data_IF_734138275056
#
_entry.id   IF_734138275056
#
_cell.length_a   1.000
_cell.length_b   1.000
_cell.length_c   1.000
_cell.angle_alpha   90.00
_cell.angle_beta   90.00
_cell.angle_gamma   90.00
#
_symmetry.space_group_name_H-M   'P 1'
#
loop_
_entity.id
_entity.type
_entity.pdbx_description
1 polymer ?
#
# COMPACT_ATOMS: atom_id res chain seq x y z
N UNK A 1 -10.49 -3.56 17.69
CA UNK A 1 -10.62 -2.13 17.44
C UNK A 1 -11.55 -1.80 16.01
N UNK A 2 -12.18 -0.68 16.09
CA UNK A 2 -12.70 -0.16 14.70
C UNK A 2 -11.61 -0.70 13.13
N UNK A 3 -10.47 -0.17 13.69
CA UNK A 3 -9.72 -0.23 12.51
C UNK A 3 -8.66 -1.76 12.52
N UNK A 4 -9.57 -2.67 12.85
CA UNK A 4 -8.62 -3.94 12.67
C UNK A 4 -9.01 -5.53 12.67
N UNK A 5 -8.98 -5.66 11.94
CA UNK A 5 -9.75 -7.17 11.06
C UNK A 5 -8.07 -8.06 11.17
N UNK A 6 -8.19 -9.35 12.61
CA UNK A 6 -7.12 -10.12 12.66
C UNK A 6 -6.12 -9.21 13.14
N UNK A 7 -4.92 -9.55 12.20
CA UNK A 7 -3.25 -8.88 11.92
C UNK A 7 -3.16 -7.72 11.42
N UNK A 8 -4.37 -7.13 10.44
CA UNK A 8 -4.49 -6.25 9.60
C UNK A 8 -4.83 -5.35 10.41
N UNK A 9 -4.06 -4.16 9.89
CA UNK A 9 -5.03 -2.55 10.34
C UNK A 9 -5.22 -2.07 9.40
N UNK A 10 -6.12 -0.97 9.00
CA UNK A 10 -6.39 -0.34 8.06
C UNK A 10 -6.38 1.20 8.76
N UNK A 11 -6.44 1.89 7.92
CA UNK A 11 -5.48 3.44 8.22
C UNK A 11 -6.45 4.34 7.11
N UNK A 12 -7.11 5.13 7.42
CA UNK A 12 -7.34 6.82 7.07
C UNK A 12 -6.96 7.79 7.48
N UNK A 13 -6.42 8.62 6.66
CA UNK A 13 -5.76 10.35 7.22
C UNK A 13 -5.72 10.77 6.32
N UNK A 14 -6.81 12.12 6.72
CA UNK A 14 -7.24 13.05 6.30
C UNK A 14 -6.08 14.36 6.69
N UNK A 15 -5.41 14.86 5.95
CA UNK A 15 -4.47 15.77 5.95
C UNK A 15 -4.62 17.11 5.64
N UNK A 16 -5.11 18.39 5.87
CA UNK A 16 -5.91 19.31 5.14
C UNK A 16 -4.86 19.53 4.54
N UNK A 17 -4.47 20.32 3.65
CA UNK A 17 -3.78 20.89 2.56
C UNK A 17 -3.32 22.43 2.68
N UNK A 18 -2.19 23.07 2.82
CA UNK A 18 -1.90 24.51 2.82
C UNK A 18 -2.43 25.23 1.92
N UNK A 19 -3.60 26.02 1.75
CA UNK A 19 -3.72 26.89 1.15
C UNK A 19 -3.03 28.01 1.15
N UNK A 20 -2.44 28.45 -0.11
CA UNK A 20 -1.20 29.94 0.12
C UNK A 20 -1.24 30.27 -1.33
N UNK A 21 -2.20 31.60 -1.43
CA UNK A 21 -2.48 31.95 -2.52
C UNK A 21 -1.28 32.68 -3.24
N UNK A 22 0.26 33.11 -2.85
CA UNK A 22 1.08 33.26 -3.07
C UNK A 22 1.92 32.61 -3.26
N UNK A 23 1.60 31.13 -3.32
CA UNK A 23 2.38 29.95 -3.69
C UNK A 23 2.90 30.39 -5.19
N UNK A 24 4.17 29.83 -5.79
CA UNK A 24 4.20 29.94 -7.44
C UNK A 24 3.63 28.74 -8.03
N UNK A 25 3.46 27.44 -6.99
CA UNK A 25 3.06 26.57 -7.30
C UNK A 25 1.93 26.11 -6.65
N UNK A 26 0.59 25.40 -6.35
CA UNK A 26 -0.16 25.21 -5.42
C UNK A 26 0.37 24.13 -4.99
N UNK A 27 0.49 24.22 -3.25
CA UNK A 27 0.69 23.10 -2.82
C UNK A 27 -0.19 21.61 -2.99
N UNK A 28 -1.42 21.45 -3.61
CA UNK A 28 -1.87 20.54 -4.02
C UNK A 28 -1.46 19.73 -5.75
N UNK A 29 -1.11 20.91 -6.49
CA UNK A 29 -0.29 20.65 -7.52
C UNK A 29 1.21 19.99 -7.36
N UNK A 30 1.28 20.65 -6.27
CA UNK A 30 3.16 20.40 -6.00
C UNK A 30 2.83 18.81 -5.64
N UNK A 31 2.40 18.44 -4.59
CA UNK A 31 2.19 16.52 -4.07
C UNK A 31 1.46 15.96 -5.21
N UNK A 32 0.69 16.56 -6.53
CA UNK A 32 -0.03 15.35 -7.39
C UNK A 32 1.25 15.27 -8.32
N UNK A 33 2.24 16.36 -8.76
CA UNK A 33 3.50 16.12 -9.64
C UNK A 33 4.34 15.56 -8.90
N UNK A 34 4.73 15.81 -7.57
CA UNK A 34 5.63 14.53 -6.86
C UNK A 34 4.98 13.45 -7.10
N UNK A 35 3.72 12.88 -6.86
CA UNK A 35 3.35 11.46 -6.63
C UNK A 35 3.24 10.91 -8.02
N UNK A 36 3.05 11.63 -8.99
CA UNK A 36 3.05 11.14 -10.45
C UNK A 36 4.51 10.40 -10.65
N UNK A 37 6.02 10.96 -10.27
CA UNK A 37 6.72 10.37 -10.33
C UNK A 37 7.68 9.47 -9.54
N UNK A 38 6.28 8.96 -8.25
CA UNK A 38 6.64 7.79 -7.52
C UNK A 38 6.64 6.07 -8.30
N UNK A 39 7.58 5.92 -8.00
CA UNK A 39 7.32 4.59 -8.94
C UNK A 39 6.45 3.40 -8.14
N UNK A 40 6.16 2.37 -8.81
CA UNK A 40 4.62 1.49 -8.04
C UNK A 40 4.92 0.44 -8.48
N UNK A 41 6.38 -0.31 -8.61
CA UNK A 41 6.98 -1.85 -8.78
C UNK A 41 8.02 -1.64 -7.26
N UNK A 42 8.93 -2.73 -7.48
CA UNK A 42 9.49 -2.80 -6.15
C UNK A 42 10.39 -1.44 -5.92
N UNK A 43 10.78 -0.94 -6.68
CA UNK A 43 11.33 0.91 -6.28
C UNK A 43 10.45 1.57 -5.51
N UNK A 44 9.27 1.33 -5.43
CA UNK A 44 8.17 2.19 -4.92
C UNK A 44 9.12 2.60 -3.40
N UNK A 45 8.93 3.60 -2.65
CA UNK A 45 9.17 3.78 -1.22
C UNK A 45 8.83 3.30 -0.64
N UNK A 46 7.57 2.44 -0.48
CA UNK A 46 6.50 1.53 0.59
C UNK A 46 6.51 0.00 -0.06
N UNK A 47 7.46 -0.22 -0.80
CA UNK A 47 8.17 -1.60 -0.66
C UNK A 47 9.22 -1.44 0.20
N UNK A 48 9.82 -0.86 0.96
CA UNK A 48 10.51 -0.47 1.93
C UNK A 48 10.15 -0.49 3.35
N UNK A 49 8.83 -0.42 3.51
CA UNK A 49 7.58 -0.94 4.60
C UNK A 49 7.08 -1.96 4.41
N UNK A 50 7.79 -3.24 4.70
CA UNK A 50 7.21 -4.76 4.15
C UNK A 50 6.46 -5.25 4.68
N UNK A 51 5.11 -4.21 5.83
CA UNK A 51 4.20 -4.73 6.51
C UNK A 51 3.02 -4.56 5.69
N UNK A 52 3.40 -3.16 4.45
CA UNK A 52 2.31 -2.47 4.15
C UNK A 52 1.75 -3.69 2.88
N UNK A 53 0.76 -4.01 3.12
CA UNK A 53 -0.41 -5.06 2.09
C UNK A 53 -0.47 -3.68 0.66
N UNK A 54 -0.90 -2.58 1.04
CA UNK A 54 -1.60 -1.18 -0.12
C UNK A 54 -1.57 -0.39 0.76
N UNK A 55 -1.09 0.47 -0.11
CA UNK A 55 -1.27 2.43 0.22
C UNK A 55 -2.37 2.89 -1.16
N UNK A 56 -2.28 4.41 -0.72
CA UNK A 56 -2.93 5.23 -1.55
C UNK A 56 -2.74 6.35 -1.07
N UNK A 57 -1.84 7.52 -1.87
CA UNK A 57 -2.10 8.97 -1.15
C UNK A 57 -2.79 9.62 -2.74
N UNK A 58 -4.04 10.06 -2.50
CA UNK A 58 -4.97 11.07 -3.45
C UNK A 58 -5.19 12.60 -2.63
N UNK A 59 -4.76 13.05 -3.80
CA UNK A 59 -5.42 14.75 -3.71
C UNK A 59 -7.21 15.03 -3.40
N UNK A 60 -7.46 15.35 -2.83
CA UNK A 60 -8.88 15.41 -2.64
C UNK A 60 -9.30 17.02 -2.72
N UNK A 61 -9.95 17.55 -4.08
CA UNK A 61 -10.04 18.70 -3.89
C UNK A 61 -11.26 19.43 -3.35
N UNK A 62 -12.52 18.28 -3.72
CA UNK A 62 -13.95 18.52 -3.01
C UNK A 62 -14.60 17.16 -3.05
N UNK A 63 -16.48 17.25 -1.85
CA UNK A 63 -16.98 16.35 -2.43
C UNK A 63 -18.06 16.00 -3.00
N UNK A 64 -18.62 15.52 -4.00
CA UNK A 64 -19.47 16.01 -5.06
C UNK A 64 -21.22 15.57 -4.10
N UNK A 65 -22.02 16.49 -3.74
CA UNK A 65 -23.31 16.16 -3.31
C UNK A 65 -24.05 15.53 -3.93
N UNK A 66 -24.44 14.16 -3.29
CA UNK A 66 -25.29 12.80 -3.87
C UNK A 66 -26.53 13.44 -3.37
N UNK A 67 -27.69 14.10 -3.42
CA UNK A 67 -29.00 14.12 -2.78
C UNK A 67 -29.78 15.44 -3.73
N UNK A 68 -31.09 15.41 -3.77
CA UNK A 68 -32.07 16.52 -4.02
C UNK A 68 -32.49 16.97 -3.00
N UNK A 69 -32.47 18.51 -3.00
CA UNK A 69 -32.50 19.09 -4.51
C UNK A 69 -30.01 19.09 -4.62
N UNK A 70 -29.71 19.17 -5.79
CA UNK A 70 -28.82 19.11 -5.38
C UNK A 70 -27.88 20.57 -4.90
N UNK A 71 -26.97 20.45 -4.39
CA UNK A 71 -26.31 21.57 -3.55
C UNK A 71 -25.31 21.32 -3.51
N UNK A 72 -24.28 22.38 -3.93
CA UNK A 72 -23.05 22.17 -4.33
C UNK A 72 -22.40 22.32 -2.37
N UNK A 73 -21.64 21.27 -1.67
CA UNK A 73 -21.27 21.19 -0.39
C UNK A 73 -19.62 21.67 -0.64
N UNK A 74 -18.95 22.49 -0.68
CA UNK A 74 -18.03 23.01 -0.75
C UNK A 74 -16.62 22.53 0.66
N UNK A 75 -15.94 21.48 0.83
CA UNK A 75 -14.74 21.40 1.42
C UNK A 75 -14.25 23.15 1.87
N UNK A 76 -14.04 22.79 3.20
CA UNK A 76 -12.78 24.21 3.89
C UNK A 76 -11.59 24.16 3.65
N UNK A 77 -11.13 22.98 2.85
CA UNK A 77 -9.71 22.83 2.29
C UNK A 77 -9.81 21.74 1.58
N UNK A 78 -8.45 21.72 0.55
CA UNK A 78 -8.26 20.37 -0.13
C UNK A 78 -7.61 19.30 0.65
N UNK A 79 -7.65 18.36 0.85
CA UNK A 79 -7.47 17.13 1.19
C UNK A 79 -6.34 16.36 0.74
N UNK A 80 -5.32 16.03 1.91
CA UNK A 80 -4.17 14.68 1.17
C UNK A 80 -5.03 13.63 1.94
N UNK A 81 -5.68 12.34 1.02
CA UNK A 81 -6.41 11.22 1.84
C UNK A 81 -5.00 10.15 1.50
N UNK A 82 -4.56 9.37 2.43
CA UNK A 82 -4.02 8.92 2.96
C UNK A 82 -4.75 7.44 3.44
N UNK A 83 -4.56 6.59 2.65
CA UNK A 83 -4.99 5.00 2.92
C UNK A 83 -4.09 3.94 3.13
N UNK A 84 -3.82 2.90 4.11
CA UNK A 84 -3.15 2.26 3.84
C UNK A 84 -3.50 1.17 4.76
N UNK A 85 -2.99 -0.15 4.37
CA UNK A 85 -3.58 -1.90 4.91
C UNK A 85 -1.97 -2.38 5.27
N UNK A 86 -2.16 -2.65 6.68
CA UNK A 86 -0.70 -2.99 6.61
C UNK A 86 -1.01 -4.39 7.84
N UNK A 87 -0.14 -4.98 8.11
CA UNK A 87 0.19 -5.51 9.58
C UNK A 87 0.79 -5.23 10.48
N UNK A 88 0.58 -5.48 11.73
CA UNK A 88 0.98 -4.93 13.23
C UNK A 88 0.17 -3.38 13.52
N UNK A 89 1.06 -2.94 14.59
CA UNK A 89 0.09 -1.70 15.61
C UNK A 89 0.53 -0.24 14.28
N UNK A 90 0.20 0.29 14.86
CA UNK A 90 -0.14 1.83 14.30
C UNK A 90 1.18 2.52 14.20
N UNK A 91 1.97 2.88 15.61
CA UNK A 91 2.72 3.45 16.13
C UNK A 91 4.09 2.66 15.15
N UNK A 92 4.12 1.71 15.17
CA UNK A 92 5.58 0.61 15.07
C UNK A 92 5.65 1.59 13.17
N UNK A 93 4.46 1.25 12.88
CA UNK A 93 4.40 1.82 11.32
C UNK A 93 4.44 2.82 11.28
N UNK A 94 3.91 3.91 11.63
CA UNK A 94 4.44 5.30 11.36
C UNK A 94 5.54 5.81 11.65
N UNK A 95 6.19 4.86 12.88
CA UNK A 95 7.42 5.07 12.70
C UNK A 95 8.27 4.95 12.12
N UNK A 96 8.17 3.59 11.02
CA UNK A 96 8.91 3.01 10.31
C UNK A 96 8.70 3.64 8.77
N UNK A 97 7.79 4.37 8.91
CA UNK A 97 7.38 4.97 7.38
C UNK A 97 8.32 6.53 7.69
N UNK A 98 8.47 7.43 9.19
CA UNK A 98 8.91 8.36 9.30
C UNK A 98 10.55 8.06 9.03
N UNK A 99 11.24 6.79 9.42
CA UNK A 99 12.67 6.11 9.60
C UNK A 99 13.49 5.94 8.09
N UNK A 100 11.98 4.75 7.24
CA UNK A 100 12.53 4.58 6.08
C UNK A 100 12.20 5.12 4.45
N UNK A 101 11.05 5.64 4.70
CA UNK A 101 10.73 6.84 4.04
C UNK A 101 10.65 8.14 4.08
N UNK A 102 11.97 9.09 4.64
CA UNK A 102 11.38 9.93 5.15
C UNK A 102 12.08 11.07 4.04
N UNK A 103 12.31 10.89 2.96
CA UNK A 103 12.25 11.60 1.61
C UNK A 103 11.05 11.94 1.13
N UNK A 104 10.20 10.80 1.39
CA UNK A 104 8.65 10.68 0.40
C UNK A 104 7.60 11.75 1.55
N UNK A 105 7.77 11.61 2.75
CA UNK A 105 7.44 11.95 3.70
C UNK A 105 7.08 13.37 3.63
N UNK A 106 8.68 13.55 3.70
CA UNK A 106 8.84 15.28 4.05
C UNK A 106 8.35 15.82 2.90
N UNK A 107 8.36 15.28 1.17
CA UNK A 107 7.89 15.64 -0.16
C UNK A 107 6.77 15.78 -0.21
N UNK A 108 5.78 15.26 0.64
CA UNK A 108 3.85 15.39 0.55
C UNK A 108 3.59 15.88 1.83
N UNK A 109 3.99 15.66 3.20
CA UNK A 109 3.33 16.11 4.04
C UNK A 109 4.13 17.65 4.35
N UNK A 110 4.70 18.20 3.76
CA UNK A 110 5.65 19.64 3.94
C UNK A 110 4.48 20.16 3.26
N UNK A 111 3.38 19.61 2.50
CA UNK A 111 2.66 20.70 1.88
C UNK A 111 1.43 20.66 2.93
N UNK A 112 1.27 20.06 4.14
CA UNK A 112 -0.14 19.76 4.65
C UNK A 112 -0.09 20.49 6.02
N UNK A 113 -1.18 21.25 6.40
CA UNK A 113 -1.55 22.14 7.43
C UNK A 113 -0.53 21.29 8.76
N UNK A 114 -0.09 22.36 9.79
CA UNK A 114 0.42 21.78 10.75
C UNK A 114 1.13 20.31 11.01
N UNK A 115 1.73 20.27 10.15
CA UNK A 115 3.02 18.94 9.58
C UNK A 115 3.96 19.63 10.31
N UNK A 116 4.87 18.43 11.27
CA UNK A 116 5.78 19.30 12.61
C UNK A 116 7.21 18.76 11.58
N UNK A 117 7.00 17.88 10.16
CA UNK A 117 8.54 17.04 9.73
C UNK A 117 8.60 15.91 10.55
N UNK A 118 9.48 15.24 9.54
CA UNK A 118 9.58 13.92 9.52
C UNK A 118 10.47 13.31 10.32
N UNK A 119 11.55 14.62 11.17
CA UNK A 119 12.68 14.49 11.90
C UNK A 119 12.27 13.56 13.47
N UNK A 120 10.89 14.17 13.91
CA UNK A 120 10.78 13.48 15.09
C UNK A 120 9.63 12.62 14.80
N UNK A 121 10.09 11.25 15.29
CA UNK A 121 8.74 9.86 14.21
C UNK A 121 7.95 9.98 15.63
N UNK A 122 7.89 10.47 16.49
CA UNK A 122 6.90 11.01 17.83
C UNK A 122 5.95 11.82 17.45
N UNK A 123 6.03 13.13 17.05
CA UNK A 123 5.76 14.24 16.47
C UNK A 123 4.83 13.90 15.17
N UNK A 124 5.57 13.45 14.46
CA UNK A 124 5.12 12.95 13.43
C UNK A 124 3.75 12.00 13.10
N UNK A 125 4.03 10.59 14.38
CA UNK A 125 3.15 9.88 14.28
C UNK A 125 1.73 10.51 15.17
N UNK A 126 2.27 11.28 16.29
CA UNK A 126 1.11 12.39 16.78
C UNK A 126 0.56 12.63 15.84
N UNK A 127 0.87 13.48 14.83
CA UNK A 127 0.45 14.73 13.82
C UNK A 127 -0.99 13.62 13.04
N UNK A 128 -0.02 12.29 12.55
CA UNK A 128 -1.02 11.37 11.65
C UNK A 128 -2.00 10.81 12.49
N UNK A 129 -2.33 10.60 13.65
CA UNK A 129 -3.31 9.92 14.65
C UNK A 129 -4.28 11.32 14.45
N UNK A 130 -3.94 12.42 15.06
CA UNK A 130 -5.01 13.93 14.62
C UNK A 130 -5.26 13.64 13.69
N UNK A 131 -5.12 13.45 12.90
CA UNK A 131 -5.43 13.51 10.97
C UNK A 131 -6.21 12.47 10.62
N UNK A 132 -6.09 11.15 11.77
CA UNK A 132 -6.69 10.06 11.31
C UNK A 132 -8.39 10.09 11.57
N UNK A 133 -9.36 9.46 10.25
CA UNK A 133 -10.70 8.92 10.90
C UNK A 133 -10.59 7.60 11.38
N UNK A 134 -11.23 7.68 12.58
CA UNK A 134 -11.69 6.29 12.76
C UNK A 134 -13.08 5.71 12.31
N UNK A 135 -12.91 4.29 11.40
CA UNK A 135 -13.66 3.84 10.89
C UNK A 135 -14.40 3.01 11.60
N UNK A 136 -15.83 2.81 11.16
CA UNK A 136 -16.40 2.50 12.31
C UNK A 136 -16.47 0.51 12.20
N UNK A 137 -16.58 0.45 10.84
CA UNK A 137 -16.48 -1.38 10.28
C UNK A 137 -15.58 -1.44 9.71
N UNK A 138 -14.23 -1.94 9.69
CA UNK A 138 -13.08 -2.40 8.22
C UNK A 138 -13.47 -3.99 8.24
N UNK A 139 -13.19 -4.26 7.24
CA UNK A 139 -13.78 -5.78 6.61
C UNK A 139 -12.68 -5.75 5.68
N UNK A 140 -11.27 -7.10 6.07
CA UNK A 140 -10.36 -7.29 5.55
C UNK A 140 -10.85 -8.96 4.81
N UNK A 141 -10.34 -8.91 3.45
CA UNK A 141 -10.82 -9.91 2.67
C UNK A 141 -10.57 -11.16 3.04
N UNK A 142 -8.91 -11.00 2.98
CA UNK A 142 -8.05 -12.07 3.91
C UNK A 142 -7.75 -12.14 5.40
N UNK A 143 -8.42 -12.55 6.37
CA UNK A 143 -8.83 -12.67 7.60
C UNK A 143 -7.73 -13.61 8.09
N UNK A 144 -6.34 -13.83 8.04
CA UNK A 144 -5.35 -14.44 9.06
C UNK A 144 -4.01 -15.10 8.40
N UNK A 145 -3.51 -14.26 6.56
CA UNK A 145 -2.36 -14.52 6.56
C UNK A 145 -1.48 -12.94 6.65
N UNK A 146 -0.58 -12.89 6.87
CA UNK A 146 0.57 -11.84 6.34
C UNK A 146 0.52 -11.70 4.66
N UNK A 147 1.47 -10.16 4.39
CA UNK A 147 2.03 -10.07 3.05
C UNK A 147 2.67 -11.00 2.61
N UNK A 148 3.84 -11.56 3.61
CA UNK A 148 4.91 -12.73 3.32
C UNK A 148 4.10 -14.09 2.93
N UNK A 149 3.29 -14.25 3.71
CA UNK A 149 2.48 -15.73 3.28
C UNK A 149 1.59 -15.67 2.13
N UNK A 150 1.02 -14.76 1.79
CA UNK A 150 0.16 -14.64 0.52
C UNK A 150 1.62 -14.49 -0.81
N UNK A 151 2.60 -14.10 -0.38
CA UNK A 151 3.45 -14.03 -1.57
C UNK A 151 4.19 -15.02 -1.67
N UNK A 152 4.64 -16.03 -0.47
CA UNK A 152 5.11 -17.56 -0.72
C UNK A 152 4.27 -18.46 -1.16
N UNK A 153 2.18 -18.19 -1.22
CA UNK A 153 1.69 -18.44 -1.62
C UNK A 153 1.28 -19.05 -3.06
N UNK A 154 0.99 -17.20 -3.52
CA UNK A 154 0.88 -17.18 -4.84
C UNK A 154 2.32 -17.84 -5.56
N UNK A 155 3.68 -17.63 -5.33
CA UNK A 155 4.70 -18.02 -6.16
C UNK A 155 4.91 -19.77 -5.83
N UNK A 156 3.74 -20.49 -4.73
CA UNK A 156 4.13 -21.90 -5.27
C UNK A 156 2.79 -22.24 -5.56
N UNK A 157 2.20 -21.43 -6.05
CA UNK A 157 0.69 -21.91 -7.03
C UNK A 157 1.35 -21.52 -8.29
N UNK A 158 2.28 -20.74 -8.61
CA UNK A 158 2.92 -20.62 -10.18
C UNK A 158 3.77 -21.86 -10.35
N UNK A 159 4.37 -22.32 -9.45
CA UNK A 159 5.91 -23.32 -9.37
C UNK A 159 5.51 -24.38 -9.51
N UNK A 160 4.14 -24.79 -9.10
CA UNK A 160 3.25 -26.14 -8.81
C UNK A 160 2.75 -26.23 -10.21
N UNK A 161 1.90 -25.26 -11.26
CA UNK A 161 0.95 -25.28 -12.07
C UNK A 161 2.65 -25.48 -13.60
N UNK A 162 3.48 -24.52 -13.37
CA UNK A 162 4.60 -24.86 -13.90
C UNK A 162 5.42 -26.24 -14.22
N UNK A 163 5.53 -27.00 -12.79
CA UNK A 163 5.85 -28.15 -12.41
C UNK A 163 4.98 -29.52 -13.24
N UNK A 164 3.75 -28.80 -12.91
CA UNK A 164 2.98 -30.42 -13.59
C UNK A 164 2.86 -29.92 -15.63
N UNK A 165 2.86 -28.78 -16.00
CA UNK A 165 3.06 -28.55 -17.48
C UNK A 165 4.21 -29.25 -17.89
N UNK A 166 5.40 -28.93 -17.07
CA UNK A 166 6.84 -29.45 -17.58
C UNK A 166 7.21 -31.53 -17.50
N UNK A 167 5.82 -31.88 -16.09
CA UNK A 167 6.12 -32.97 -16.17
C UNK A 167 5.12 -33.75 -16.86
N UNK A 168 3.74 -33.56 -17.67
CA UNK A 168 3.46 -33.86 -18.14
C UNK A 168 3.66 -35.76 -19.22
N UNK A 169 2.64 -36.42 -19.10
CA UNK A 169 3.58 -37.77 -19.72
C UNK A 169 4.60 -38.75 -19.11
N UNK A 170 5.46 -38.43 -18.03
CA UNK A 170 6.59 -38.34 -17.38
C UNK A 170 5.96 -39.90 -16.63
N UNK A 171 6.67 -41.23 -16.38
CA UNK A 171 6.78 -42.30 -15.69
C UNK A 171 6.34 -41.91 -14.01
N UNK A 172 5.72 -42.83 -13.39
CA UNK A 172 5.65 -42.83 -12.37
C UNK A 172 6.89 -42.08 -11.14
N UNK A 173 7.99 -43.15 -11.54
CA UNK A 173 9.42 -43.23 -10.96
C UNK A 173 9.92 -41.75 -11.09
N UNK A 174 9.57 -41.23 -12.59
CA UNK A 174 10.23 -40.06 -12.35
C UNK A 174 9.64 -38.70 -12.11
N UNK A 175 8.80 -38.87 -12.12
CA UNK A 175 7.71 -37.81 -11.38
C UNK A 175 7.78 -37.75 -10.04
N UNK A 176 8.00 -39.09 -9.33
CA UNK A 176 8.58 -38.95 -7.84
C UNK A 176 9.84 -38.72 -7.25
N UNK A 177 10.22 -38.47 -8.42
CA UNK A 177 12.14 -38.02 -7.80
C UNK A 177 11.80 -36.32 -8.42
N UNK A 178 11.35 -36.17 -9.55
CA UNK A 178 10.93 -34.64 -9.77
C UNK A 178 10.26 -33.67 -8.72
N UNK A 179 9.60 -34.32 -8.32
CA UNK A 179 8.47 -33.60 -7.31
C UNK A 179 9.23 -33.63 -6.00
N UNK A 180 9.93 -34.65 -5.55
CA UNK A 180 11.07 -34.57 -3.92
C UNK A 180 12.00 -33.15 -4.62
N UNK A 181 12.37 -33.13 -5.59
CA UNK A 181 13.34 -31.99 -5.65
C UNK A 181 12.74 -30.66 -6.04
N UNK A 182 11.55 -30.86 -6.51
CA UNK A 182 10.28 -29.37 -6.65
C UNK A 182 10.33 -28.93 -5.16
N UNK A 183 9.50 -30.08 -4.29
CA UNK A 183 9.73 -29.55 -2.69
C UNK A 183 10.52 -29.16 -2.16
N UNK A 184 11.82 -29.49 -2.65
CA UNK A 184 13.20 -29.32 -1.58
C UNK A 184 12.86 -27.79 -1.46
N UNK A 185 12.94 -27.57 -3.10
CA UNK A 185 13.48 -26.39 -3.46
C UNK A 185 12.23 -25.32 -3.10
N UNK A 186 10.79 -25.72 -3.10
CA UNK A 186 10.12 -24.29 -2.46
C UNK A 186 10.09 -24.46 -1.02
N UNK A 187 10.66 -25.53 -0.14
CA UNK A 187 10.85 -25.66 1.15
C UNK A 187 11.48 -24.17 1.69
N UNK A 188 12.72 -24.52 1.26
CA UNK A 188 13.85 -23.56 1.14
C UNK A 188 13.55 -22.29 0.44
N UNK A 189 13.08 -21.45 0.22
CA UNK A 189 12.95 -20.84 -0.98
C UNK A 189 12.67 -19.53 0.09
N UNK A 190 13.31 -18.64 -0.31
CA UNK A 190 13.25 -17.22 0.75
C UNK A 190 11.89 -16.86 0.49
N UNK A 191 11.64 -15.46 0.69
CA UNK A 191 9.56 -14.92 0.55
C UNK A 191 9.88 -13.87 0.07
N UNK A 192 9.42 -14.02 -1.57
CA UNK A 192 9.45 -13.23 -2.55
C UNK A 192 9.41 -11.58 -1.81
N UNK A 193 10.12 -10.70 -2.35
CA UNK A 193 10.27 -9.28 -2.05
C UNK A 193 9.58 -8.53 -2.05
N UNK A 194 8.79 -7.92 -1.22
CA UNK A 194 7.68 -6.48 -1.63
C UNK A 194 7.97 -6.25 -2.72
N UNK A 195 6.35 -6.07 -3.34
CA UNK A 195 6.18 -4.83 -5.16
C UNK A 195 7.09 -5.79 -6.09
N UNK A 196 7.13 -7.42 -5.97
CA UNK A 196 7.94 -7.67 -7.04
C UNK A 196 7.02 -8.58 -8.08
N UNK A 197 7.06 -8.69 -8.94
CA UNK A 197 6.22 -9.00 -10.62
C UNK A 197 5.66 -10.38 -10.18
N UNK A 198 4.28 -11.08 -9.99
CA UNK A 198 3.65 -12.02 -9.78
C UNK A 198 4.55 -12.87 -11.25
N UNK A 199 5.54 -14.02 -10.23
CA UNK A 199 6.00 -15.18 -11.30
C UNK A 199 4.66 -16.14 -12.43
N UNK A 200 3.53 -15.97 -11.80
CA UNK A 200 2.38 -16.51 -12.61
C UNK A 200 2.08 -15.72 -13.68
N UNK A 201 2.26 -14.31 -13.63
CA UNK A 201 1.63 -13.49 -14.44
C UNK A 201 2.11 -13.07 -16.08
N UNK A 202 3.08 -14.01 -16.24
CA UNK A 202 2.84 -14.13 -18.02
C UNK A 202 1.17 -14.27 -18.99
N UNK A 203 0.27 -14.91 -18.22
CA UNK A 203 -0.89 -14.62 -18.35
C UNK A 203 -1.87 -13.29 -18.33
N UNK A 204 -1.71 -13.07 -17.05
CA UNK A 204 -2.70 -12.12 -16.49
C UNK A 204 -1.84 -10.93 -15.47
N UNK A 205 -1.64 -9.81 -16.68
CA UNK A 205 -0.57 -8.49 -16.20
C UNK A 205 -0.94 -7.46 -14.76
N UNK A 206 -1.39 -8.30 -13.68
CA UNK A 206 -2.43 -7.54 -12.56
C UNK A 206 -1.07 -7.23 -11.58
N UNK A 207 -0.71 -6.53 -11.56
CA UNK A 207 0.56 -6.39 -10.61
C UNK A 207 0.24 -6.56 -9.32
N UNK A 208 0.98 -6.72 -8.18
CA UNK A 208 1.02 -7.44 -7.02
C UNK A 208 0.89 -6.82 -5.89
N UNK A 209 0.54 -5.48 -6.42
CA UNK A 209 0.23 -4.28 -5.68
C UNK A 209 -0.86 -3.80 -6.95
N UNK A 210 -2.35 -4.41 -5.99
CA UNK A 210 -3.55 -3.16 -6.35
C UNK A 210 -3.82 -2.31 -6.59
N UNK A 211 -3.04 -1.36 -7.30
CA UNK A 211 -3.53 0.57 -7.37
C UNK A 211 -3.30 1.27 -6.25
N UNK A 212 -1.91 1.90 -6.42
CA UNK A 212 -1.48 3.43 -6.38
C UNK A 212 -2.43 4.18 -7.47
N UNK A 213 -3.79 3.87 -7.41
CA UNK A 213 -4.44 4.96 -8.38
C UNK A 213 -4.39 6.61 -7.94
N UNK A 214 -3.39 7.10 -8.43
CA UNK A 214 -3.73 8.42 -8.46
C UNK A 214 -4.50 8.68 -9.50
N UNK A 215 -5.76 9.02 -9.02
CA UNK A 215 -6.83 9.21 -10.47
C UNK A 215 -6.73 11.05 -10.07
N UNK A 216 -6.45 11.31 -11.14
CA UNK A 216 -7.03 12.61 -12.07
C UNK A 216 -8.33 12.96 -11.89
N UNK A 217 -8.86 13.27 -10.74
CA UNK A 217 -10.11 14.31 -10.99
C UNK A 217 -9.50 15.28 -10.58
#
# INVERSE_FOLDING_TARGET
MPNQSGRVYGLTILSPIIDDPNADVSHDCAIRNFLATVPRDLHSPFAALSSTHICRLVVMDDVIYVGTPAREEHLQSKYLVFESNFDGDLDTYLTWMAKQIPDLVESVWSHCVGYPGVRDPAAFAAYMKKCQIETTFYFADVNNHTVQSTLRALKVQASVAEFIARHQGKSATELQQAFRKFFERMRNMPTPEPGSPNPAGAHQSVPLNKSIAAHHG
#
